data_IF_959894993378
#
_entry.id   IF_959894993378
#
_cell.length_a   1.000
_cell.length_b   1.000
_cell.length_c   1.000
_cell.angle_alpha   90.00
_cell.angle_beta   90.00
_cell.angle_gamma   90.00
#
_symmetry.space_group_name_H-M   'P 1'
#
loop_
_entity.id
_entity.type
_entity.pdbx_description
1 polymer ?
#
# COMPACT_ATOMS: atom_id res chain seq x y z
N UNK A 1 6.19 -0.38 4.36
CA UNK A 1 7.80 -0.36 4.31
C UNK A 1 7.84 -0.98 2.67
N UNK A 2 7.14 -2.13 1.92
CA UNK A 2 7.40 -2.29 0.48
C UNK A 2 6.82 -2.18 -0.60
N UNK A 3 6.91 -0.69 -0.74
CA UNK A 3 6.15 0.25 -1.75
C UNK A 3 6.72 -0.07 -2.94
N UNK A 4 8.18 -0.80 -3.43
CA UNK A 4 8.58 -0.98 -4.43
C UNK A 4 7.78 -2.31 -5.49
N UNK A 5 6.98 -3.18 -4.04
CA UNK A 5 6.57 -3.78 -4.85
C UNK A 5 4.76 -3.77 -5.25
N UNK A 6 4.40 -2.92 -4.48
CA UNK A 6 2.96 -2.86 -4.24
C UNK A 6 2.98 -1.09 -5.23
N UNK A 7 3.74 -0.65 -6.28
CA UNK A 7 3.43 0.78 -6.40
C UNK A 7 1.65 1.01 -6.72
N UNK A 8 1.10 0.24 -7.44
CA UNK A 8 -0.54 0.72 -7.43
C UNK A 8 -1.22 1.08 -6.31
N UNK A 9 -0.56 0.92 -5.00
CA UNK A 9 -0.92 1.01 -3.83
C UNK A 9 -1.34 2.70 -3.53
N UNK A 10 -0.23 3.28 -4.38
CA UNK A 10 0.10 4.51 -4.63
C UNK A 10 -0.43 5.54 -5.81
N UNK A 11 0.14 4.78 -6.90
CA UNK A 11 0.19 5.36 -8.04
C UNK A 11 -0.46 3.91 -9.24
N UNK A 12 -2.43 4.45 -9.30
CA UNK A 12 -2.61 3.71 -10.11
C UNK A 12 -2.62 3.85 -11.75
N UNK A 13 -1.12 4.38 -12.18
CA UNK A 13 -1.15 3.91 -13.49
C UNK A 13 0.12 2.73 -13.66
N UNK A 14 0.60 2.27 -12.03
CA UNK A 14 1.36 1.44 -12.15
C UNK A 14 0.53 -0.19 -11.93
N UNK A 15 -1.30 -0.15 -12.04
CA UNK A 15 -1.74 -1.15 -12.22
C UNK A 15 -1.84 -1.94 -13.13
N UNK A 16 -1.46 -3.24 -13.20
CA UNK A 16 -1.22 -4.00 -14.22
C UNK A 16 0.19 -4.41 -14.73
N UNK A 17 1.11 -4.05 -13.83
CA UNK A 17 2.22 -3.57 -14.28
C UNK A 17 3.11 -5.40 -14.78
N UNK A 18 3.77 -5.52 -16.08
CA UNK A 18 3.82 -6.43 -16.31
C UNK A 18 2.94 -7.06 -16.99
N UNK A 19 3.17 -9.02 -17.70
CA UNK A 19 1.90 -9.74 -18.26
C UNK A 19 1.46 -10.64 -17.73
N UNK A 20 1.10 -10.63 -16.43
CA UNK A 20 0.51 -11.50 -15.60
C UNK A 20 -0.89 -10.46 -14.59
N UNK A 21 -1.97 -11.43 -14.48
CA UNK A 21 -2.76 -11.30 -13.27
C UNK A 21 -2.31 -11.31 -12.20
N UNK A 22 -2.49 -10.51 -11.62
CA UNK A 22 -1.73 -10.13 -9.94
C UNK A 22 -2.57 -10.27 -8.83
N UNK A 23 -2.72 -10.84 -8.11
CA UNK A 23 -3.11 -11.06 -6.54
C UNK A 23 -2.27 -10.42 -5.19
N UNK A 24 -2.13 -9.38 -5.19
CA UNK A 24 -1.37 -9.23 -4.26
C UNK A 24 -2.19 -9.04 -2.31
N UNK A 25 -1.32 -9.20 -1.20
CA UNK A 25 -2.50 -9.42 0.13
C UNK A 25 -1.00 -8.73 1.40
N UNK A 26 -1.42 -7.95 2.04
CA UNK A 26 -0.22 -7.68 3.33
C UNK A 26 -0.72 -6.95 4.26
N UNK A 27 -0.16 -7.34 5.13
CA UNK A 27 -0.49 -7.19 7.14
C UNK A 27 0.22 -6.19 7.11
N UNK A 28 0.26 -5.56 7.99
CA UNK A 28 1.28 -4.88 8.69
C UNK A 28 0.58 -4.34 9.96
N UNK A 29 1.11 -4.38 10.82
CA UNK A 29 1.29 -4.48 12.40
C UNK A 29 2.34 -3.21 12.84
N UNK A 30 1.90 -2.04 12.95
CA UNK A 30 2.66 -0.99 13.68
C UNK A 30 2.79 -0.80 14.64
N UNK A 31 4.46 -1.01 15.52
CA UNK A 31 5.24 -0.51 16.96
C UNK A 31 4.20 -1.86 18.14
N UNK A 32 4.28 -2.71 16.79
CA UNK A 32 4.10 -4.14 18.53
C UNK A 32 4.14 -3.73 19.68
N UNK A 33 3.32 -4.12 20.73
CA UNK A 33 3.64 -4.16 22.25
C UNK A 33 2.95 -3.09 22.76
N UNK A 34 2.73 -2.14 21.77
CA UNK A 34 1.23 -0.68 22.29
C UNK A 34 0.31 -1.25 22.30
N UNK A 35 -0.52 -0.73 23.20
CA UNK A 35 -2.15 -1.07 23.10
C UNK A 35 -2.84 -0.17 21.64
N UNK A 36 -3.23 -0.93 21.20
CA UNK A 36 -3.98 -0.21 19.75
C UNK A 36 -3.29 -0.03 18.83
N UNK A 37 -2.19 0.11 18.85
CA UNK A 37 -1.02 0.04 17.46
C UNK A 37 -2.25 -0.01 16.16
N UNK A 38 -1.53 0.83 15.40
CA UNK A 38 -2.02 0.86 14.13
C UNK A 38 -1.84 -0.29 13.27
N UNK A 39 -2.65 -1.13 12.44
CA UNK A 39 -2.73 -1.44 11.66
C UNK A 39 -3.14 -1.51 10.41
N UNK A 40 -2.59 -1.91 9.36
CA UNK A 40 -3.22 -1.88 8.29
C UNK A 40 -2.92 -3.31 6.91
N UNK A 41 -4.11 -3.64 6.81
CA UNK A 41 -4.43 -4.89 6.14
C UNK A 41 -4.68 -3.98 4.41
N UNK A 42 -3.75 -4.64 3.49
CA UNK A 42 -4.33 -4.59 2.25
C UNK A 42 -4.31 -5.67 1.21
N UNK A 43 -5.48 -5.25 0.47
CA UNK A 43 -5.15 -6.21 -0.46
C UNK A 43 -5.39 -5.95 -2.41
N UNK A 44 -4.91 -6.38 -3.28
CA UNK A 44 -5.63 -5.67 -4.33
C UNK A 44 -5.68 -7.22 -5.19
N UNK A 45 -5.85 -6.77 -6.84
CA UNK A 45 -6.13 -7.85 -7.89
C UNK A 45 -6.20 -6.90 -9.24
N UNK A 46 -4.93 -7.35 -10.08
CA UNK A 46 -4.93 -7.05 -11.00
C UNK A 46 -4.88 -7.33 -12.39
N UNK A 47 -5.07 -7.10 -13.26
CA UNK A 47 -5.25 -7.72 -14.50
C UNK A 47 -4.81 -6.77 -15.89
N UNK A 48 -3.73 -6.94 -16.88
CA UNK A 48 -3.19 -6.77 -18.14
C UNK A 48 -3.74 -7.30 -19.06
N UNK A 49 -4.78 -6.20 -19.73
CA UNK A 49 -4.68 -6.82 -20.99
C UNK A 49 -5.28 -6.14 -22.20
N UNK A 50 -5.22 -6.90 -23.53
CA UNK A 50 -5.24 -6.04 -24.72
C UNK A 50 -6.77 -5.95 -25.64
N UNK A 51 -6.58 -4.54 -25.93
CA UNK A 51 -7.69 -4.13 -26.92
C UNK A 51 -7.00 -3.02 -28.05
N UNK A 52 -7.54 -4.32 -29.29
CA UNK A 52 -6.94 -3.77 -30.59
C UNK A 52 -5.28 -4.35 -30.22
N UNK A 53 -4.47 -2.79 -30.58
CA UNK A 53 -3.05 -2.71 -30.62
C UNK A 53 -2.49 -2.25 -29.18
N UNK A 54 -3.27 -2.07 -28.40
CA UNK A 54 -3.44 -0.97 -27.54
C UNK A 54 -3.11 -1.88 -25.85
N UNK A 55 -2.62 -1.95 -24.69
CA UNK A 55 -1.89 -2.46 -24.20
C UNK A 55 -2.40 -1.31 -22.52
N UNK A 56 -3.48 -2.40 -21.60
CA UNK A 56 -4.51 -1.74 -20.85
C UNK A 56 -4.03 -2.33 -19.47
N UNK A 57 -4.40 -2.40 -18.80
CA UNK A 57 -4.62 -2.59 -17.42
C UNK A 57 -6.05 -2.19 -16.62
N UNK A 58 -6.73 -2.93 -15.58
CA UNK A 58 -7.73 -3.03 -14.68
C UNK A 58 -7.39 -3.32 -13.45
N UNK A 59 -7.86 -3.16 -12.29
CA UNK A 59 -7.35 -2.95 -11.24
C UNK A 59 -8.59 -2.85 -10.09
N UNK A 60 -8.50 -3.76 -9.26
CA UNK A 60 -9.18 -3.68 -7.84
C UNK A 60 -8.22 -3.44 -6.59
N UNK A 61 -8.40 -2.21 -5.87
CA UNK A 61 -7.46 -2.57 -4.16
C UNK A 61 -8.62 -2.46 -3.00
N UNK A 62 -8.51 -2.50 -2.01
CA UNK A 62 -9.02 -2.22 -0.78
C UNK A 62 -7.72 -1.76 0.50
N UNK A 63 -8.20 -1.23 1.05
CA UNK A 63 -7.08 -0.97 2.28
C UNK A 63 -8.30 -0.89 3.79
N UNK A 64 -7.53 -1.26 4.46
CA UNK A 64 -8.17 -1.46 6.24
C UNK A 64 -7.07 -0.93 6.86
N UNK A 65 -7.35 0.59 7.39
CA UNK A 65 -6.12 0.93 8.29
C UNK A 65 -6.92 1.19 9.70
N UNK A 66 -6.46 0.50 10.76
CA UNK A 66 -7.16 1.08 11.63
C UNK A 66 -5.71 1.71 12.80
N UNK A 67 -6.50 2.64 13.47
CA UNK A 67 -5.59 3.11 14.46
C UNK A 67 -6.18 3.88 15.81
N UNK A 68 -6.11 3.56 16.51
CA UNK A 68 -6.84 3.21 18.01
C UNK A 68 -7.90 2.86 17.90
N UNK A 69 -9.03 4.03 18.26
CA UNK A 69 -10.86 4.07 17.94
C UNK A 69 -11.03 4.11 16.56
N UNK A 70 -10.11 4.79 15.15
CA UNK A 70 -10.18 5.04 14.17
C UNK A 70 -10.39 3.47 12.92
N UNK A 71 -11.15 3.63 12.28
CA UNK A 71 -10.88 2.75 11.17
C UNK A 71 -11.03 3.34 9.91
N UNK A 72 -10.29 3.35 9.13
CA UNK A 72 -10.43 3.97 7.76
C UNK A 72 -10.07 2.84 6.74
N UNK A 73 -11.22 2.49 5.79
CA UNK A 73 -11.18 1.50 4.81
C UNK A 73 -11.43 2.46 3.55
N UNK A 74 -10.86 1.87 2.46
CA UNK A 74 -11.02 1.94 1.14
C UNK A 74 -11.26 1.16 -0.15
N UNK A 75 -11.84 1.47 -0.87
CA UNK A 75 -12.23 0.43 -1.88
C UNK A 75 -12.06 1.24 -3.60
N UNK A 76 -11.08 1.11 -4.46
CA UNK A 76 -10.81 1.66 -5.52
C UNK A 76 -10.72 0.66 -6.31
N UNK A 77 -11.49 1.16 -7.57
CA UNK A 77 -11.45 0.30 -9.04
C UNK A 77 -10.55 1.34 -9.63
N UNK A 78 -9.48 0.74 -9.85
CA UNK A 78 -8.11 1.11 -11.11
C UNK A 78 -8.34 0.92 -12.43
N UNK A 79 -7.87 1.81 -13.41
CA UNK A 79 -7.61 2.02 -14.91
C UNK A 79 -6.15 2.49 -15.47
N UNK A 80 -5.51 1.68 -16.01
CA UNK A 80 -4.06 2.44 -16.46
C UNK A 80 -4.52 1.76 -18.69
N UNK A 81 -3.89 2.93 -19.09
CA UNK A 81 -3.81 2.69 -20.37
C UNK A 81 -2.26 2.84 -20.69
N UNK A 82 -1.65 1.96 -21.44
CA UNK A 82 0.20 1.94 -20.99
C UNK A 82 0.37 1.76 -23.07
N UNK A 83 1.26 2.52 -23.59
CA UNK A 83 1.95 2.75 -24.92
C UNK A 83 3.41 2.70 -24.58
N UNK A 84 4.01 1.99 -25.82
CA UNK A 84 5.16 2.24 -25.96
C UNK A 84 6.06 3.70 -25.99
N UNK A 85 6.89 4.14 -25.44
CA UNK A 85 7.35 4.99 -25.75
C UNK A 85 9.19 4.74 -25.12
N UNK A 86 9.78 5.29 -26.47
CA UNK A 86 11.31 4.99 -27.11
C UNK A 86 11.74 3.69 -26.25
N UNK A 87 12.49 3.62 -25.49
CA UNK A 87 12.61 2.31 -24.93
C UNK A 87 12.39 1.30 -23.70
N UNK A 88 10.99 2.19 -23.61
CA UNK A 88 10.06 1.50 -22.09
C UNK A 88 8.92 1.76 -22.82
N UNK A 89 7.82 1.53 -21.79
CA UNK A 89 6.25 1.71 -21.68
C UNK A 89 5.77 2.90 -20.72
N UNK A 90 5.19 3.50 -21.19
CA UNK A 90 4.79 5.19 -20.40
C UNK A 90 3.12 4.46 -20.50
N UNK A 91 2.57 4.53 -18.79
CA UNK A 91 1.60 4.67 -18.36
C UNK A 91 0.74 5.33 -18.08
N UNK A 92 -0.69 6.20 -17.95
CA UNK A 92 -1.44 6.69 -17.60
C UNK A 92 -2.64 6.21 -17.08
N UNK A 93 -3.20 6.27 -15.80
CA UNK A 93 -3.70 5.96 -15.09
C UNK A 93 -4.88 6.72 -13.75
N UNK A 94 -5.78 6.42 -13.50
CA UNK A 94 -6.73 6.83 -12.83
C UNK A 94 -7.32 5.36 -12.00
N UNK A 95 -7.81 6.00 -10.56
CA UNK A 95 -8.37 4.97 -9.82
C UNK A 95 -9.80 5.90 -9.20
N UNK A 96 -10.49 5.34 -8.94
CA UNK A 96 -11.98 5.86 -8.52
C UNK A 96 -12.61 4.62 -7.51
N UNK A 97 -12.53 5.38 -6.38
CA UNK A 97 -13.63 4.58 -4.93
C UNK A 97 -14.16 5.26 -4.06
N UNK A 98 -14.12 4.92 -2.54
CA UNK A 98 -14.82 5.12 -1.57
C UNK A 98 -14.07 4.89 -0.44
N UNK A 99 -13.99 5.98 0.17
CA UNK A 99 -13.02 5.92 1.71
C UNK A 99 -14.50 6.47 2.49
N UNK A 100 -14.29 5.12 3.65
CA UNK A 100 -15.33 5.31 4.86
C UNK A 100 -14.03 5.70 6.10
N UNK A 101 -14.45 6.37 6.53
CA UNK A 101 -13.64 6.74 8.24
C UNK A 101 -14.46 6.30 9.09
N UNK A 102 -14.39 5.84 10.00
CA UNK A 102 -14.87 5.52 11.66
C UNK A 102 -14.63 5.28 12.61
N UNK A 103 -15.19 6.15 13.52
CA UNK A 103 -15.02 5.91 14.87
C UNK A 103 -15.56 5.11 15.80
N UNK A 104 -14.56 4.30 16.59
CA UNK A 104 -15.96 3.50 17.92
C UNK A 104 -15.89 4.38 18.93
N UNK A 105 -17.03 4.66 19.44
CA UNK A 105 -17.18 4.96 20.15
C UNK A 105 -17.39 4.58 21.68
N UNK A 106 -18.13 3.26 21.32
CA UNK A 106 -18.57 1.94 22.49
C UNK A 106 -16.81 1.69 23.17
N UNK A 107 -15.89 1.96 22.38
CA UNK A 107 -14.67 1.59 23.35
C UNK A 107 -14.46 2.38 24.01
N UNK A 108 -15.18 3.95 24.45
CA UNK A 108 -14.58 4.53 25.14
C UNK A 108 -15.92 4.24 26.41
N UNK A 109 -15.42 4.07 27.25
CA UNK A 109 -16.22 4.38 28.61
C UNK A 109 -16.08 5.50 29.26
N UNK A 110 -16.51 6.11 28.95
CA UNK A 110 -16.09 7.48 29.39
C UNK A 110 -16.61 7.52 30.49
N UNK A 111 -17.24 6.65 31.11
CA UNK A 111 -18.43 6.70 32.68
C UNK A 111 -17.39 6.07 33.30
N UNK A 112 -16.53 4.93 32.89
CA UNK A 112 -15.56 4.36 33.60
C UNK A 112 -14.35 5.64 34.06
N UNK A 113 -14.09 6.54 33.21
CA UNK A 113 -12.55 7.51 33.02
C UNK A 113 -13.36 8.11 33.91
N UNK A 114 -14.40 8.99 34.23
CA UNK A 114 -14.71 9.95 34.71
C UNK A 114 -14.83 9.39 36.11
N UNK A 115 -15.70 7.91 36.79
CA UNK A 115 -14.99 7.93 37.94
C UNK A 115 -14.29 7.18 38.61
N UNK A 116 -12.68 7.02 37.65
CA UNK A 116 -11.82 6.91 38.22
C UNK A 116 -10.83 8.17 38.52
N UNK A 117 -11.17 9.24 37.72
CA UNK A 117 -10.83 10.77 37.76
C UNK A 117 -11.48 11.22 39.33
N UNK A 118 -12.50 11.01 39.17
CA UNK A 118 -13.24 11.69 39.98
C UNK A 118 -13.67 13.27 40.04
N UNK A 119 -13.74 13.90 38.79
CA UNK A 119 -13.75 14.90 38.23
C UNK A 119 -15.41 15.26 37.80
N UNK A 120 -15.68 16.06 38.27
CA UNK A 120 -16.96 16.49 37.80
C UNK A 120 -17.63 17.38 36.73
N UNK A 121 -16.43 17.87 36.35
CA UNK A 121 -16.05 18.44 34.95
C UNK A 121 -16.16 17.41 33.87
N UNK A 122 -16.40 16.11 33.85
CA UNK A 122 -16.35 14.88 32.95
C UNK A 122 -17.54 14.99 32.54
N UNK A 123 -18.77 14.60 33.71
CA UNK A 123 -19.98 14.18 33.62
C UNK A 123 -20.95 15.43 33.01
N UNK A 124 -20.64 16.29 32.74
CA UNK A 124 -20.97 17.35 32.00
C UNK A 124 -20.70 17.87 30.59
N UNK A 125 -19.87 16.89 30.06
CA UNK A 125 -19.15 17.13 28.76
C UNK A 125 -19.79 16.33 27.81
N UNK A 126 -20.83 17.09 27.36
CA UNK A 126 -21.41 16.54 25.80
C UNK A 126 -20.57 16.94 25.39
N UNK A 127 -19.80 15.95 24.73
CA UNK A 127 -19.24 16.30 22.98
C UNK A 127 -19.94 16.61 22.02
N UNK A 128 -20.54 17.59 21.60
CA UNK A 128 -21.61 17.59 20.34
C UNK A 128 -20.94 17.44 19.19
N UNK A 129 -19.98 16.90 18.79
CA UNK A 129 -19.15 16.42 17.99
C UNK A 129 -20.03 14.35 17.70
N UNK A 130 -19.68 14.07 19.25
CA UNK A 130 -20.26 12.61 18.95
C UNK A 130 -22.45 12.78 18.82
N UNK A 131 -22.77 11.28 18.49
CA UNK A 131 -24.29 11.26 18.56
C UNK A 131 -24.57 11.16 19.89
N UNK A 132 -25.54 12.10 20.12
CA UNK A 132 -25.86 11.90 21.85
C UNK A 132 -26.32 10.28 22.08
N UNK A 133 -26.26 9.98 23.55
CA UNK A 133 -26.49 8.76 24.09
C UNK A 133 -27.70 7.73 23.10
N UNK A 134 -27.25 6.66 22.42
CA UNK A 134 -27.84 5.90 22.22
C UNK A 134 -27.53 4.98 20.78
N UNK A 135 -26.83 5.79 20.24
CA UNK A 135 -25.93 4.85 19.05
C UNK A 135 -25.22 3.63 19.72
N UNK A 136 -25.72 2.21 19.33
CA UNK A 136 -24.69 1.63 19.82
C UNK A 136 -23.47 1.19 18.81
N UNK A 137 -23.14 1.66 17.78
CA UNK A 137 -22.43 1.74 16.46
C UNK A 137 -21.74 3.22 16.26
N UNK A 138 -20.64 3.67 16.97
CA UNK A 138 -19.59 4.42 16.41
C UNK A 138 -20.16 5.50 15.35
N UNK A 139 -19.12 6.58 14.87
CA UNK A 139 -20.11 7.41 13.78
C UNK A 139 -19.01 6.97 12.45
N UNK A 140 -19.66 7.22 11.22
CA UNK A 140 -19.00 7.22 10.00
C UNK A 140 -19.16 7.37 9.53
N UNK A 141 -18.35 8.25 8.25
CA UNK A 141 -18.64 9.06 7.42
C UNK A 141 -18.01 8.63 6.00
N UNK A 142 -18.54 8.56 4.78
CA UNK A 142 -18.35 7.99 3.56
C UNK A 142 -18.14 8.79 2.53
N UNK A 143 -17.05 9.07 1.88
CA UNK A 143 -16.71 9.80 0.69
C UNK A 143 -16.20 9.42 -0.55
N UNK A 144 -16.56 9.95 -1.68
CA UNK A 144 -16.08 9.31 -2.87
C UNK A 144 -14.83 10.28 -3.53
N UNK A 145 -14.10 9.04 -3.80
CA UNK A 145 -12.63 9.80 -3.69
C UNK A 145 -11.86 9.15 -5.24
N UNK A 146 -11.30 9.94 -5.76
CA UNK A 146 -10.06 9.37 -7.05
C UNK A 146 -8.65 10.18 -7.15
N UNK A 147 -8.24 9.21 -8.05
CA UNK A 147 -6.76 9.46 -7.99
C UNK A 147 -6.13 9.53 -9.56
N UNK A 148 -4.75 10.23 -9.69
CA UNK A 148 -4.36 10.14 -11.16
C UNK A 148 -2.83 9.71 -10.76
N UNK A 149 -2.20 9.18 -11.80
CA UNK A 149 -0.60 9.30 -11.88
C UNK A 149 -0.02 8.77 -13.41
N UNK A 150 1.11 8.54 -13.32
CA UNK A 150 1.59 8.57 -14.75
C UNK A 150 2.94 7.58 -14.10
N UNK A 151 3.44 6.28 -14.95
CA UNK A 151 4.47 5.62 -14.68
C UNK A 151 4.98 5.27 -16.22
N UNK A 152 6.50 5.72 -15.71
CA UNK A 152 6.89 5.03 -16.68
C UNK A 152 7.95 4.04 -16.53
N UNK A 153 8.48 3.10 -17.41
CA UNK A 153 9.54 1.89 -17.16
C UNK A 153 10.03 1.24 -18.16
N UNK A 154 11.39 0.75 -17.93
CA UNK A 154 12.18 0.20 -18.91
C UNK A 154 13.08 -1.10 -18.18
N UNK A 155 13.62 -1.58 -19.56
CA UNK A 155 14.72 -2.81 -18.77
C UNK A 155 14.75 -2.57 -17.42
N UNK A 156 15.54 -1.73 -17.26
CA UNK A 156 16.74 -0.78 -15.87
C UNK A 156 16.00 -0.03 -15.02
N UNK A 157 15.15 0.85 -15.40
CA UNK A 157 14.71 1.77 -14.64
C UNK A 157 12.98 1.97 -14.50
N UNK A 158 12.23 2.15 -13.22
CA UNK A 158 11.39 2.95 -13.40
C UNK A 158 10.91 4.02 -12.64
N UNK A 159 10.00 4.91 -13.02
CA UNK A 159 9.60 6.18 -12.38
C UNK A 159 8.34 6.51 -12.71
N UNK A 160 7.38 6.95 -11.75
CA UNK A 160 6.00 7.37 -11.34
C UNK A 160 5.96 8.64 -10.52
N UNK A 161 4.73 9.13 -10.88
CA UNK A 161 4.26 10.16 -9.84
C UNK A 161 2.65 10.13 -10.07
N UNK A 162 2.16 10.58 -8.87
CA UNK A 162 0.56 10.41 -8.53
C UNK A 162 -0.15 11.28 -7.82
N UNK A 163 -1.16 11.51 -7.67
CA UNK A 163 -1.77 12.32 -6.55
C UNK A 163 -3.20 11.63 -6.87
N UNK A 164 -3.19 11.18 -5.19
CA UNK A 164 -4.30 10.24 -4.81
C UNK A 164 -5.18 11.61 -3.75
N UNK A 165 -6.53 11.08 -3.77
CA UNK A 165 -7.60 12.19 -3.44
C UNK A 165 -7.73 13.17 -3.64
N UNK A 166 -7.97 13.63 -5.06
CA UNK A 166 -7.93 14.44 -5.97
C UNK A 166 -9.87 15.01 -5.73
N UNK A 167 -10.22 14.34 -5.28
CA UNK A 167 -11.10 14.67 -4.85
C UNK A 167 -11.52 15.51 -3.17
N UNK A 168 -10.54 14.99 -2.79
CA UNK A 168 -10.22 15.74 -1.38
C UNK A 168 -11.68 15.92 -0.28
N UNK A 169 -12.63 14.34 -0.27
CA UNK A 169 -14.10 14.20 0.47
C UNK A 169 -14.12 14.75 1.74
N UNK A 170 -14.64 15.64 2.06
CA UNK A 170 -15.30 15.76 3.47
C UNK A 170 -15.98 14.76 3.70
N UNK A 171 -15.63 13.45 4.95
CA UNK A 171 -16.47 12.69 5.39
C UNK A 171 -17.32 13.38 6.78
N UNK A 172 -18.73 13.61 6.83
CA UNK A 172 -19.41 13.87 8.04
C UNK A 172 -19.76 12.78 8.70
N UNK A 173 -19.77 12.96 9.78
CA UNK A 173 -19.75 12.16 10.86
C UNK A 173 -21.32 12.68 11.71
N UNK A 174 -21.24 13.53 11.86
CA UNK A 174 -22.43 14.14 12.42
C UNK A 174 -22.84 15.59 11.66
N UNK A 175 -24.02 16.34 12.35
CA UNK A 175 -24.32 17.94 11.52
C UNK A 175 -23.07 19.06 11.89
N UNK A 176 -22.21 18.65 13.04
CA UNK A 176 -21.39 19.21 13.66
C UNK A 176 -19.65 18.91 13.11
N UNK A 177 -19.74 17.67 13.13
CA UNK A 177 -18.02 16.98 12.76
C UNK A 177 -18.26 16.23 11.51
N UNK A 178 -16.80 17.42 10.70
CA UNK A 178 -16.44 16.47 9.68
C UNK A 178 -15.24 16.41 9.60
N UNK A 179 -14.81 15.70 8.77
CA UNK A 179 -13.24 15.55 8.51
C UNK A 179 -12.90 15.40 6.84
N UNK A 180 -11.86 16.21 6.53
CA UNK A 180 -11.30 16.40 5.42
C UNK A 180 -9.98 15.72 5.26
N UNK A 181 -10.55 14.79 4.14
CA UNK A 181 -9.28 13.94 3.23
C UNK A 181 -8.32 14.76 2.74
N UNK A 182 -7.10 14.92 2.74
CA UNK A 182 -6.28 15.97 2.46
C UNK A 182 -5.42 14.81 1.00
N UNK A 183 -5.17 15.93 -0.11
CA UNK A 183 -4.78 15.47 -1.51
C UNK A 183 -3.26 14.93 -1.08
N UNK A 184 -3.07 13.64 -1.52
CA UNK A 184 -1.31 13.07 -1.17
C UNK A 184 -0.64 12.98 -2.82
N UNK A 185 0.64 13.85 -2.86
CA UNK A 185 1.44 13.73 -4.32
C UNK A 185 2.07 12.46 -3.48
N UNK A 186 2.68 11.56 -4.24
CA UNK A 186 3.66 10.77 -4.56
C UNK A 186 4.67 11.00 -6.01
N UNK A 187 5.82 10.71 -5.49
CA UNK A 187 6.59 10.61 -6.42
C UNK A 187 7.78 9.23 -5.75
N UNK A 188 8.11 8.25 -7.11
CA UNK A 188 9.18 7.14 -6.55
C UNK A 188 9.44 6.82 -8.02
N UNK A 189 10.61 6.11 -7.59
CA UNK A 189 11.27 5.63 -8.62
C UNK A 189 12.64 4.48 -8.34
N UNK A 190 12.97 4.12 -8.76
CA UNK A 190 14.08 2.40 -8.70
C UNK A 190 14.92 2.09 -10.11
N UNK A 191 15.85 1.78 -9.65
CA UNK A 191 16.97 1.30 -10.72
C UNK A 191 17.10 -0.11 -11.03
N UNK A 192 17.43 -1.19 -11.42
CA UNK A 192 17.73 -2.37 -11.54
C UNK A 192 19.06 -2.70 -12.41
N UNK A 193 20.08 -2.47 -11.18
CA UNK A 193 21.29 -2.55 -11.21
C UNK A 193 22.14 -4.14 -11.89
N UNK A 194 21.58 -4.60 -12.97
CA UNK A 194 22.22 -6.36 -13.03
C UNK A 194 24.35 -6.25 -12.81
N UNK A 195 24.56 -6.77 -11.78
CA UNK A 195 25.91 -6.94 -11.70
C UNK A 195 26.81 -7.70 -13.17
N UNK A 196 27.79 -7.96 -12.78
CA UNK A 196 28.73 -9.08 -14.20
C UNK A 196 28.22 -9.79 -13.92
N UNK A 197 28.68 -10.32 -12.45
CA UNK A 197 27.77 -12.09 -11.53
C UNK A 197 26.28 -12.10 -11.80
N UNK A 198 25.83 -12.69 -13.09
CA UNK A 198 24.65 -12.48 -13.40
C UNK A 198 23.90 -13.16 -12.39
N UNK A 199 24.35 -13.88 -10.98
CA UNK A 199 23.27 -13.97 -10.18
C UNK A 199 23.00 -12.74 -9.06
N UNK A 200 23.29 -11.57 -9.25
CA UNK A 200 22.87 -10.51 -8.30
C UNK A 200 22.19 -9.58 -9.05
N UNK A 201 21.76 -9.09 -8.63
CA UNK A 201 20.61 -7.75 -9.21
C UNK A 201 20.23 -7.04 -8.14
N UNK A 202 20.84 -5.43 -8.10
CA UNK A 202 20.88 -4.84 -6.97
C UNK A 202 19.48 -3.47 -7.57
N UNK A 203 18.41 -3.27 -6.42
CA UNK A 203 17.66 -2.57 -6.77
C UNK A 203 17.23 -1.03 -5.68
N UNK A 204 18.44 -0.23 -6.19
CA UNK A 204 17.99 1.19 -5.28
C UNK A 204 16.86 1.50 -6.00
N UNK A 205 16.17 2.13 -4.84
CA UNK A 205 14.78 2.74 -5.19
C UNK A 205 14.56 3.71 -3.64
N UNK A 206 13.53 4.99 -4.61
CA UNK A 206 13.35 5.85 -3.81
C UNK A 206 11.93 6.48 -3.62
N UNK A 207 11.78 6.87 -2.60
CA UNK A 207 9.44 7.29 -2.43
C UNK A 207 9.59 8.46 -1.93
N UNK A 208 8.77 9.28 -2.30
CA UNK A 208 8.40 10.57 -2.11
C UNK A 208 6.74 10.85 -1.57
N UNK A 209 6.26 11.24 -0.45
CA UNK A 209 4.94 11.41 -0.07
C UNK A 209 5.09 12.68 0.10
N UNK A 210 4.15 13.25 0.25
CA UNK A 210 3.17 14.60 0.46
C UNK A 210 2.03 15.32 0.92
N UNK A 211 1.53 15.59 1.65
CA UNK A 211 0.33 15.66 1.65
C UNK A 211 0.52 18.16 1.31
N UNK A 212 1.70 18.12 1.07
CA UNK A 212 2.41 19.65 0.98
C UNK A 212 2.29 20.23 2.82
N UNK A 213 2.22 19.40 3.47
CA UNK A 213 2.33 20.00 4.79
C UNK A 213 3.53 19.09 5.59
N UNK A 214 3.71 17.96 5.12
CA UNK A 214 4.28 17.14 5.65
C UNK A 214 4.72 15.73 4.42
N UNK A 215 6.28 15.83 5.06
CA UNK A 215 7.06 15.26 4.42
C UNK A 215 7.27 13.38 4.09
N UNK A 216 7.39 13.08 3.91
CA UNK A 216 7.93 11.43 4.10
C UNK A 216 8.89 10.64 3.10
N UNK A 217 10.29 10.30 3.02
CA UNK A 217 10.85 9.97 2.27
C UNK A 217 11.71 8.56 2.70
N UNK A 218 11.44 8.01 1.47
CA UNK A 218 11.81 6.45 1.97
C UNK A 218 12.94 5.98 0.68
N UNK A 219 13.72 5.64 1.38
CA UNK A 219 14.95 5.37 0.27
C UNK A 219 14.94 3.41 0.66
N UNK A 220 15.42 2.95 -0.19
CA UNK A 220 15.59 1.61 -0.27
C UNK A 220 16.62 0.82 -1.61
N UNK A 221 17.38 0.01 -0.40
CA UNK A 221 18.39 -0.90 -1.36
C UNK A 221 18.23 -2.18 -1.25
N UNK A 222 17.63 -2.84 -2.04
CA UNK A 222 17.23 -4.05 -2.40
C UNK A 222 18.33 -4.88 -2.79
N UNK A 223 18.79 -6.53 -3.02
CA UNK A 223 19.32 -7.34 -3.58
C UNK A 223 18.80 -8.24 -3.63
N UNK A 224 18.96 -9.12 -5.30
CA UNK A 224 17.83 -10.00 -5.39
C UNK A 224 18.95 -11.03 -5.94
N UNK A 225 19.35 -12.34 -5.27
CA UNK A 225 20.01 -13.26 -5.54
C UNK A 225 18.95 -14.98 -5.98
N UNK A 226 20.13 -15.11 -7.26
CA UNK A 226 19.38 -16.52 -7.93
C UNK A 226 17.80 -15.94 -8.39
N UNK A 227 17.89 -14.67 -8.55
CA UNK A 227 16.07 -14.84 -9.58
C UNK A 227 15.14 -15.40 -8.06
N UNK A 228 15.51 -15.61 -6.66
CA UNK A 228 14.92 -16.19 -6.03
C UNK A 228 14.48 -15.50 -4.92
N UNK A 229 15.89 -15.22 -4.44
CA UNK A 229 16.03 -14.54 -2.47
C UNK A 229 16.09 -13.00 -2.73
N UNK A 230 15.40 -12.40 -2.01
CA UNK A 230 15.60 -10.72 -2.19
C UNK A 230 16.02 -10.20 -0.37
N UNK A 231 16.89 -9.90 -0.18
CA UNK A 231 17.35 -9.10 0.99
C UNK A 231 17.31 -7.19 0.64
N UNK A 232 16.81 -6.83 1.70
CA UNK A 232 17.03 -5.18 1.77
C UNK A 232 17.20 -4.32 2.60
N UNK A 233 17.87 -3.35 2.58
CA UNK A 233 17.63 -2.45 4.02
C UNK A 233 17.17 -0.94 3.36
N UNK A 234 16.41 -0.47 4.08
CA UNK A 234 15.45 1.31 4.07
C UNK A 234 15.83 1.42 4.94
N UNK A 235 16.01 2.97 4.82
CA UNK A 235 15.91 4.00 5.71
C UNK A 235 14.79 5.39 5.25
N UNK A 236 13.74 5.42 6.73
CA UNK A 236 12.79 6.54 6.38
C UNK A 236 13.42 7.54 6.93
N UNK A 237 13.11 8.50 6.09
CA UNK A 237 13.44 10.44 6.95
C UNK A 237 12.84 10.41 8.46
N UNK A 238 11.33 9.94 8.14
CA UNK A 238 10.55 10.18 9.55
C UNK A 238 11.33 9.18 10.70
N UNK A 239 12.53 8.69 10.32
CA UNK A 239 13.37 8.05 11.63
C UNK A 239 13.10 6.48 11.43
N UNK A 240 13.09 6.01 10.90
CA UNK A 240 13.13 4.27 10.77
C UNK A 240 13.77 3.78 10.30
N UNK A 241 14.35 2.85 10.23
CA UNK A 241 15.16 1.89 9.69
C UNK A 241 14.53 0.26 9.70
N UNK A 242 14.79 0.41 7.87
CA UNK A 242 13.81 -0.99 7.42
C UNK A 242 14.42 -2.37 6.95
N UNK A 243 14.07 -3.66 7.94
CA UNK A 243 14.84 -4.63 6.72
C UNK A 243 13.68 -5.65 6.32
N UNK A 244 14.15 -5.89 5.03
CA UNK A 244 13.14 -6.35 4.23
C UNK A 244 13.72 -7.67 3.62
N UNK A 245 13.03 -8.62 3.74
CA UNK A 245 13.72 -9.96 3.44
C UNK A 245 12.21 -10.56 1.96
N UNK A 246 12.63 -11.51 0.91
CA UNK A 246 11.47 -11.74 -0.25
C UNK A 246 12.17 -13.05 -0.33
N UNK A 247 11.44 -14.16 -1.10
CA UNK A 247 11.30 -15.15 -1.18
C UNK A 247 10.76 -15.65 -2.61
N UNK A 248 10.95 -16.18 -4.01
CA UNK A 248 9.96 -16.55 -4.65
C UNK A 248 9.95 -17.82 -4.25
N UNK A 249 8.62 -18.82 -3.73
CA UNK A 249 8.57 -20.25 -3.48
C UNK A 249 8.04 -20.63 -4.76
N UNK A 250 7.30 -20.53 -5.12
CA UNK A 250 7.47 -20.90 -7.25
C UNK A 250 7.22 -20.06 -7.72
N UNK A 251 6.93 -20.61 -9.35
CA UNK A 251 6.81 -19.96 -10.44
C UNK A 251 5.90 -19.35 -9.58
N UNK A 252 5.62 -17.66 -9.69
CA UNK A 252 4.44 -16.71 -9.64
C UNK A 252 4.56 -16.25 -7.97
N UNK A 253 4.44 -17.01 -7.35
CA UNK A 253 4.17 -17.15 -5.55
C UNK A 253 5.50 -16.40 -5.38
N UNK A 254 5.00 -14.89 -4.32
CA UNK A 254 6.27 -14.43 -3.53
C UNK A 254 5.62 -14.50 -2.14
N UNK A 255 6.48 -14.30 -1.14
CA UNK A 255 5.98 -14.08 -0.08
C UNK A 255 7.23 -13.16 0.51
N UNK A 256 7.23 -11.91 1.06
CA UNK A 256 7.74 -11.13 1.95
C UNK A 256 7.68 -10.43 3.41
N UNK A 257 9.04 -10.24 3.92
CA UNK A 257 8.77 -10.07 5.29
C UNK A 257 9.49 -8.09 5.49
N UNK A 258 8.78 -7.74 5.92
CA UNK A 258 10.06 -6.63 6.61
C UNK A 258 9.47 -5.93 7.91
N UNK A 259 10.94 -5.97 8.86
CA UNK A 259 10.11 -5.67 10.25
C UNK A 259 11.48 -3.93 10.17
N UNK A 260 10.25 -3.20 10.97
CA UNK A 260 10.50 -1.22 10.68
C UNK A 260 11.10 -1.32 12.25
N UNK A 261 12.61 -0.82 12.74
CA UNK A 261 12.68 -0.64 14.00
C UNK A 261 12.28 1.00 13.72
N UNK A 262 11.65 1.66 14.70
CA UNK A 262 11.82 3.40 14.97
C UNK A 262 13.30 3.67 15.49
N UNK A 263 14.14 4.50 14.60
CA UNK A 263 14.97 4.87 15.41
C UNK A 263 14.61 6.48 16.05
N UNK A 264 13.90 6.38 16.73
CA UNK A 264 13.18 7.87 17.88
C UNK A 264 12.86 7.29 19.79
N UNK A 265 12.47 7.68 20.01
CA UNK A 265 12.12 7.40 21.07
C UNK A 265 10.91 6.56 21.37
N UNK A 266 10.10 5.91 20.71
CA UNK A 266 9.17 4.77 20.22
C UNK A 266 9.94 3.25 20.24
N UNK A 267 11.48 3.54 20.09
CA UNK A 267 12.50 1.91 20.24
C UNK A 267 12.47 1.05 21.19
N UNK A 268 11.95 2.01 22.59
CA UNK A 268 12.08 1.59 23.82
C UNK A 268 10.69 1.34 24.40
N UNK A 269 9.60 1.51 24.25
CA UNK A 269 7.95 1.11 24.43
C UNK A 269 7.36 0.12 23.07
N UNK A 270 8.40 -0.05 21.76
CA UNK A 270 7.32 -1.03 21.12
C UNK A 270 8.76 -2.22 20.33
N UNK A 271 8.19 -3.10 20.10
CA UNK A 271 9.09 -4.34 19.33
C UNK A 271 9.16 -4.06 18.11
N UNK A 272 9.00 -2.66 17.64
CA UNK A 272 8.87 -2.11 16.20
C UNK A 272 7.84 -2.67 15.37
N UNK A 273 7.79 -2.68 13.55
CA UNK A 273 6.76 -3.17 12.94
C UNK A 273 7.20 -4.09 12.05
N UNK A 274 5.87 -5.08 11.76
CA UNK A 274 6.17 -5.84 11.14
C UNK A 274 4.75 -6.32 10.25
N UNK A 275 5.55 -6.16 8.46
CA UNK A 275 4.75 -6.47 7.98
C UNK A 275 5.16 -7.42 6.94
N UNK A 276 4.13 -8.80 6.62
CA UNK A 276 3.92 -9.73 5.80
C UNK A 276 3.08 -9.32 4.93
N UNK A 277 3.55 -10.06 3.20
CA UNK A 277 3.37 -9.77 1.60
C UNK A 277 3.45 -11.41 1.53
N UNK A 278 2.35 -11.61 0.67
CA UNK A 278 1.79 -12.39 -0.32
C UNK A 278 1.28 -11.90 -1.41
N UNK A 279 2.13 -12.50 -2.90
CA UNK A 279 2.30 -12.21 -4.05
C UNK A 279 1.83 -13.22 -4.61
N UNK A 280 0.83 -13.17 -5.64
CA UNK A 280 0.60 -14.47 -6.51
C UNK A 280 0.39 -13.96 -8.47
N UNK A 281 1.46 -13.91 -8.96
CA UNK A 281 1.00 -13.32 -10.70
C UNK A 281 0.76 -15.04 -11.35
N UNK A 282 -0.11 -14.77 -12.08
CA UNK A 282 -0.72 -16.08 -13.15
C UNK A 282 -0.87 -15.37 -14.80
N UNK A 283 -1.39 -16.42 -15.17
CA UNK A 283 -1.78 -16.32 -16.81
C UNK A 283 -2.78 -17.53 -16.63
N UNK A 284 -4.07 -16.91 -17.37
CA UNK A 284 -5.17 -17.51 -17.37
C UNK A 284 -5.08 -18.16 -19.18
N UNK A 285 -4.62 -16.95 -19.67
CA UNK A 285 -4.58 -16.89 -21.08
C UNK A 285 -3.59 -17.48 -21.66
N UNK A 286 -2.54 -18.03 -21.34
CA UNK A 286 -1.47 -18.69 -22.18
C UNK A 286 -1.89 -19.96 -21.70
N UNK A 287 -2.22 -20.79 -23.21
CA UNK A 287 -2.42 -22.75 -22.53
C UNK A 287 -1.00 -22.64 -21.83
N UNK A 288 -0.99 -23.93 -20.61
CA UNK A 288 -0.22 -24.39 -20.31
C UNK A 288 0.97 -24.85 -21.51
N UNK A 289 2.29 -24.86 -21.90
CA UNK A 289 3.09 -25.04 -22.39
C UNK A 289 3.06 -26.74 -21.92
N UNK A 290 2.55 -27.39 -22.30
CA UNK A 290 2.81 -28.97 -22.20
C UNK A 290 4.57 -29.19 -22.58
N UNK A 291 5.22 -29.73 -21.90
CA UNK A 291 6.70 -29.89 -22.09
C UNK A 291 6.69 -31.24 -22.83
N UNK A 292 6.53 -30.66 -24.76
CA UNK A 292 6.54 -31.68 -25.29
C UNK A 292 8.13 -32.17 -25.32
N UNK A 293 8.40 -33.37 -24.61
CA UNK A 293 9.81 -33.96 -25.02
C UNK A 293 9.84 -33.97 -26.22
N UNK A 294 10.97 -32.98 -26.37
CA UNK A 294 11.70 -33.53 -27.54
C UNK A 294 12.45 -34.96 -27.63
N UNK A 295 11.67 -35.65 -28.29
CA UNK A 295 12.08 -37.11 -28.31
C UNK A 295 13.56 -36.98 -29.21
N UNK A 296 14.57 -37.05 -28.60
CA UNK A 296 15.82 -36.81 -29.21
C UNK A 296 15.91 -38.38 -30.15
N UNK A 297 15.59 -38.41 -31.25
CA UNK A 297 16.16 -39.43 -32.01
C UNK A 297 17.40 -39.41 -32.47
N UNK A 298 18.08 -40.33 -31.75
CA UNK A 298 19.73 -40.53 -31.74
C UNK A 298 19.32 -41.44 -33.49
N UNK A 299 19.58 -40.78 -34.85
CA UNK A 299 20.25 -41.15 -36.00
C UNK A 299 21.78 -41.81 -35.88
#
# INVERSE_FOLDING_TARGET
GQYMYMQSTYNPAAVGDGDLMRVYGSHRMHFTGIMDAPMTTYFSFSSPFVVGKTQHAAGVRFMNDRFGLFSNQSLHAEYAYRFKLGKGYLSVGADFGFINLSFAVDSVNLKEVADLVQDHAYHNASDNALPEKGGQNGVSGMGFDLGAGVYYETATWWAGVSYGHLTQPTLQWSDKAEVHVRGTFYAAGGYNWRLRNKQWLLMPSAMLQTDFVGWDVNLTMMAQVSERYRFGLGYRLAGSVNILLGMDIIDGLQVGYTYELPANGLIRESYGSHELYLAYGFNILKPKRTNRYKSVRYL
#
